data_IF_707707447174
#
_entry.id   IF_707707447174
#
_cell.length_a   1.000
_cell.length_b   1.000
_cell.length_c   1.000
_cell.angle_alpha   90.00
_cell.angle_beta   90.00
_cell.angle_gamma   90.00
#
_symmetry.space_group_name_H-M   'P 1'
#
loop_
_entity.id
_entity.type
_entity.pdbx_description
1 polymer ?
#
# COMPACT_ATOMS: atom_id res chain seq x y z
N UNK A 1 1.27 -9.98 -7.33
CA UNK A 1 1.46 -10.73 -6.11
C UNK A 1 1.43 -10.17 -4.43
N UNK A 2 0.16 -9.99 -3.94
CA UNK A 2 -0.04 -9.51 -2.72
C UNK A 2 1.16 -10.48 -1.73
N UNK A 3 1.74 -10.04 -0.45
CA UNK A 3 2.46 -10.84 0.28
C UNK A 3 2.10 -9.44 1.76
N UNK A 4 1.79 -10.53 2.79
CA UNK A 4 1.81 -9.95 3.91
C UNK A 4 2.96 -10.28 4.74
N UNK A 5 3.88 -9.68 5.51
CA UNK A 5 4.37 -9.62 6.69
C UNK A 5 3.79 -10.28 8.29
N UNK A 6 2.53 -9.96 8.17
CA UNK A 6 2.59 -10.49 9.41
C UNK A 6 0.90 -10.95 9.39
N UNK A 7 0.32 -11.73 10.48
CA UNK A 7 -1.24 -12.39 10.24
C UNK A 7 -2.21 -10.87 10.92
N UNK A 8 -3.09 -10.51 10.25
CA UNK A 8 -3.51 -9.63 10.23
C UNK A 8 -4.84 -9.22 9.20
N UNK A 9 -6.18 -9.55 10.76
CA UNK A 9 -7.28 -9.45 10.30
C UNK A 9 -7.90 -7.79 9.80
N UNK A 10 -8.12 -8.27 8.73
CA UNK A 10 -8.36 -6.32 7.98
C UNK A 10 -10.12 -6.29 7.84
N UNK A 11 -10.75 -7.22 8.36
CA UNK A 11 -12.47 -7.15 8.34
C UNK A 11 -13.16 -5.91 9.03
N UNK A 12 -13.42 -5.17 8.19
CA UNK A 12 -14.46 -3.72 7.98
C UNK A 12 -13.07 -2.88 8.44
N UNK A 13 -12.15 -2.96 7.63
CA UNK A 13 -11.06 -1.84 7.49
C UNK A 13 -11.87 -1.17 6.18
N UNK A 14 -11.13 0.14 5.92
CA UNK A 14 -11.10 1.06 4.79
C UNK A 14 -10.04 1.09 4.46
N UNK A 15 -9.70 0.69 3.00
CA UNK A 15 -8.84 0.68 2.05
C UNK A 15 -8.22 2.04 1.65
N UNK A 16 -7.24 2.76 1.44
CA UNK A 16 -6.85 3.86 0.61
C UNK A 16 -5.69 3.14 -0.49
N UNK A 17 -6.22 3.47 -1.40
CA UNK A 17 -5.42 2.83 -2.79
C UNK A 17 -5.27 4.47 -3.72
N UNK A 18 -3.70 4.70 -3.42
CA UNK A 18 -3.64 5.63 -4.17
C UNK A 18 -3.31 5.93 -5.67
N UNK A 19 -3.95 7.05 -6.81
CA UNK A 19 -3.44 7.01 -7.87
C UNK A 19 -2.24 7.34 -8.20
N UNK A 20 -1.59 7.19 -8.75
CA UNK A 20 -0.06 7.59 -9.18
C UNK A 20 -0.59 8.36 -10.65
N UNK A 21 -1.03 9.86 -10.07
CA UNK A 21 -1.28 10.82 -11.18
C UNK A 21 -0.81 12.37 -11.23
N UNK A 22 -0.94 13.40 -11.75
CA UNK A 22 -0.41 14.48 -12.07
C UNK A 22 -0.16 14.74 -10.40
N UNK A 23 1.03 15.52 -10.44
CA UNK A 23 2.04 16.06 -9.31
C UNK A 23 1.75 15.09 -7.83
N UNK A 24 1.50 13.74 -8.02
CA UNK A 24 2.01 12.49 -7.23
C UNK A 24 0.84 12.91 -6.15
N UNK A 25 -0.03 13.67 -6.24
CA UNK A 25 -0.59 14.29 -4.91
C UNK A 25 -1.51 12.88 -4.10
N UNK A 26 -1.69 11.42 -4.74
CA UNK A 26 -2.19 10.50 -4.09
C UNK A 26 -1.62 9.98 -3.12
N UNK A 27 -0.23 10.08 -3.84
CA UNK A 27 1.12 9.36 -3.04
C UNK A 27 1.76 9.94 -1.89
N UNK A 28 1.69 11.86 -2.18
CA UNK A 28 2.06 12.61 -0.86
C UNK A 28 1.23 12.48 -0.07
N UNK A 29 -0.60 12.10 -0.32
CA UNK A 29 -1.20 12.15 0.44
C UNK A 29 -1.34 11.15 1.56
N UNK A 30 -0.89 9.65 0.81
CA UNK A 30 -0.61 8.31 1.78
C UNK A 30 0.41 8.83 2.45
N UNK A 31 1.60 9.25 2.07
CA UNK A 31 3.14 9.91 3.16
C UNK A 31 2.80 10.01 4.19
N UNK A 32 1.75 11.54 4.20
CA UNK A 32 1.37 12.17 5.25
C UNK A 32 0.79 10.99 5.98
N UNK A 33 -0.70 10.43 5.49
CA UNK A 33 -1.36 9.27 6.29
C UNK A 33 -0.21 8.51 7.40
N UNK A 34 0.57 8.02 6.14
CA UNK A 34 1.69 6.96 7.23
C UNK A 34 2.38 7.33 8.20
N UNK A 35 2.87 8.50 8.11
CA UNK A 35 3.67 9.22 8.51
C UNK A 35 2.73 9.78 10.08
N UNK A 36 1.64 10.89 9.94
CA UNK A 36 0.85 11.30 10.97
C UNK A 36 0.36 9.90 11.87
N UNK A 37 0.10 9.14 11.31
CA UNK A 37 -0.82 8.19 12.01
C UNK A 37 0.42 6.97 12.75
N UNK A 38 1.50 7.14 12.08
CA UNK A 38 2.55 6.05 12.46
C UNK A 38 2.72 4.85 12.14
N UNK A 39 1.99 4.28 11.20
CA UNK A 39 1.37 3.18 10.50
C UNK A 39 2.34 2.40 10.63
N UNK A 40 2.56 0.77 10.85
CA UNK A 40 3.77 0.11 10.29
C UNK A 40 3.34 -0.48 8.71
N UNK A 41 4.50 -0.94 8.33
CA UNK A 41 4.39 -1.64 7.20
C UNK A 41 3.95 -2.93 7.46
N UNK A 42 3.03 -3.70 6.64
CA UNK A 42 2.37 -5.08 7.22
C UNK A 42 2.34 -6.21 5.80
N UNK A 43 2.90 -5.42 5.06
CA UNK A 43 3.11 -5.80 3.56
C UNK A 43 3.64 -5.35 2.31
N UNK A 44 3.25 -5.84 1.19
CA UNK A 44 4.20 -5.78 -0.53
C UNK A 44 3.30 -6.16 -1.03
N UNK A 45 3.48 -5.33 -2.15
CA UNK A 45 2.45 -5.88 -4.08
C UNK A 45 4.10 -6.13 -4.37
N UNK A 46 4.24 -7.16 -5.22
CA UNK A 46 4.90 -7.54 -6.61
C UNK A 46 3.86 -7.28 -7.74
N UNK A 47 4.36 -6.34 -8.33
CA UNK A 47 3.58 -6.28 -9.86
C UNK A 47 4.10 -6.27 -11.23
N UNK A 48 4.75 -6.94 -12.17
CA UNK A 48 4.76 -6.41 -13.53
C UNK A 48 4.78 -5.70 -13.90
N UNK A 49 3.56 -5.01 -14.15
CA UNK A 49 3.25 -3.49 -14.23
C UNK A 49 4.12 -2.36 -13.71
N UNK A 50 4.76 -2.37 -12.37
CA UNK A 50 5.34 -1.40 -12.17
C UNK A 50 7.04 -1.37 -12.35
N UNK A 51 7.17 -0.52 -12.21
CA UNK A 51 9.03 -0.24 -12.27
C UNK A 51 9.46 -1.00 -10.83
N UNK A 52 10.70 -1.86 -10.99
CA UNK A 52 11.04 -2.15 -9.70
C UNK A 52 12.27 -1.20 -9.01
N UNK A 53 11.79 -0.94 -7.44
CA UNK A 53 11.94 -0.28 -6.43
C UNK A 53 12.88 -1.01 -5.44
N UNK A 54 13.85 -0.63 -4.84
CA UNK A 54 14.03 -0.86 -3.23
C UNK A 54 14.54 0.31 -2.89
N UNK A 55 14.75 0.43 -1.81
CA UNK A 55 15.20 1.81 -0.87
C UNK A 55 15.04 1.77 0.98
N UNK A 56 15.63 2.26 1.39
CA UNK A 56 15.91 2.85 2.68
C UNK A 56 14.23 2.55 3.53
N UNK A 57 13.80 2.73 4.62
CA UNK A 57 12.60 3.07 5.16
C UNK A 57 12.07 4.48 4.97
N UNK A 58 11.28 5.12 4.49
CA UNK A 58 11.09 6.96 4.20
C UNK A 58 10.45 7.27 5.41
N UNK A 59 9.91 6.67 6.37
CA UNK A 59 8.93 7.27 7.95
C UNK A 59 9.92 6.72 8.89
N UNK A 60 10.99 6.20 9.23
CA UNK A 60 11.87 5.98 10.38
C UNK A 60 13.11 5.76 9.77
N UNK A 61 14.08 6.71 10.50
CA UNK A 61 15.61 6.74 9.64
C UNK A 61 16.56 5.71 10.53
N UNK A 62 15.82 5.32 11.50
CA UNK A 62 16.70 4.20 12.13
C UNK A 62 15.93 2.79 11.79
N UNK A 63 15.03 2.73 10.99
CA UNK A 63 14.72 1.17 10.61
C UNK A 63 15.38 0.55 9.48
N UNK A 64 15.42 -0.79 9.95
CA UNK A 64 16.67 -1.43 8.78
C UNK A 64 15.21 -2.28 7.71
N UNK A 65 14.32 -1.75 7.92
CA UNK A 65 13.06 -2.49 6.87
C UNK A 65 13.02 -1.60 5.74
N UNK A 66 13.25 -2.37 4.61
CA UNK A 66 13.55 -1.72 3.18
C UNK A 66 12.08 -1.71 2.80
N UNK A 67 11.75 -0.31 1.81
CA UNK A 67 10.79 0.06 1.55
C UNK A 67 10.51 -0.67 -0.39
N UNK A 68 9.62 -1.05 -0.83
CA UNK A 68 9.64 -1.66 -2.27
C UNK A 68 8.13 -0.80 -3.07
N UNK A 69 8.76 -0.77 -4.54
CA UNK A 69 7.72 0.07 -5.19
C UNK A 69 6.58 -0.19 -4.80
N UNK A 70 5.89 -1.07 -4.40
CA UNK A 70 3.91 -0.95 -3.65
C UNK A 70 4.28 -1.65 -2.57
N UNK A 71 4.18 -1.00 -1.18
CA UNK A 71 3.75 -1.39 0.38
C UNK A 71 2.42 -1.04 0.69
N UNK A 72 2.32 -2.15 1.55
CA UNK A 72 0.47 -2.06 2.47
C UNK A 72 1.21 -1.61 3.60
N UNK A 73 0.90 -0.73 4.69
CA UNK A 73 0.69 -0.11 6.03
C UNK A 73 -0.77 -0.42 6.47
N UNK A 74 -0.75 -0.68 7.98
CA UNK A 74 -2.04 -0.79 8.15
C UNK A 74 -2.02 -0.54 9.62
N UNK A 75 -3.26 0.17 10.13
CA UNK A 75 -3.06 1.27 11.44
C UNK A 75 -4.64 0.39 12.27
N UNK A 76 -4.19 -0.77 13.41
CA UNK A 76 -5.36 -1.41 13.88
C UNK A 76 -6.25 -0.60 14.60
N UNK A 77 -5.72 0.78 15.25
CA UNK A 77 -6.93 1.59 16.03
C UNK A 77 -7.61 2.42 15.27
N UNK A 78 -7.17 2.64 13.73
CA UNK A 78 -7.64 3.50 12.87
C UNK A 78 -9.08 2.68 12.02
N UNK A 79 -8.43 1.70 12.02
CA UNK A 79 -8.74 0.28 11.18
C UNK A 79 -9.16 0.61 9.84
N UNK A 80 -7.53 1.32 9.19
CA UNK A 80 -7.25 1.39 7.50
C UNK A 80 -5.97 1.10 7.16
N UNK A 81 -6.28 0.54 5.83
CA UNK A 81 -4.72 -0.21 5.01
C UNK A 81 -4.65 0.98 4.30
N UNK A 82 -3.29 1.48 3.77
CA UNK A 82 -2.85 2.13 3.39
C UNK A 82 -1.99 1.64 2.01
N UNK A 83 -1.85 1.89 0.72
CA UNK A 83 -0.99 1.13 -0.29
C UNK A 83 -0.40 2.58 -0.79
N UNK A 84 1.14 2.08 -0.61
CA UNK A 84 2.02 3.18 -1.12
C UNK A 84 2.36 3.38 -2.35
N UNK A 85 2.04 3.19 -3.55
CA UNK A 85 3.04 3.19 -4.79
C UNK A 85 4.30 4.29 -4.76
N UNK A 86 5.31 3.62 -5.04
CA UNK A 86 6.98 4.60 -5.45
C UNK A 86 7.12 4.70 -6.53
N UNK A 87 6.72 4.11 -7.75
CA UNK A 87 7.25 3.99 -8.96
C UNK A 87 6.29 4.12 -9.59
N UNK A 88 6.31 4.58 -11.09
CA UNK A 88 5.04 4.72 -11.82
C UNK A 88 4.93 3.20 -12.64
N UNK A 89 3.60 3.11 -13.25
CA UNK A 89 3.21 2.14 -13.89
C UNK A 89 4.00 2.32 -15.25
N UNK A 90 4.06 0.99 -16.00
CA UNK A 90 4.88 0.76 -17.42
C UNK A 90 3.88 -0.55 -18.06
N UNK A 91 3.16 -0.84 -17.49
CA UNK A 91 2.45 -1.79 -18.22
C UNK A 91 1.09 -1.85 -17.95
N UNK A 92 0.00 -3.15 -18.28
CA UNK A 92 -0.86 -3.22 -18.45
C UNK A 92 -1.48 -3.23 -16.48
N UNK A 93 -2.70 -2.53 -15.91
CA UNK A 93 -2.91 -2.76 -14.43
C UNK A 93 -3.91 -3.48 -14.36
N UNK A 94 -4.48 -4.22 -15.65
CA UNK A 94 -5.57 -5.09 -14.98
C UNK A 94 -5.39 -6.14 -14.27
N UNK A 95 -4.36 -6.93 -14.18
CA UNK A 95 -4.07 -8.13 -13.40
C UNK A 95 -3.53 -7.16 -11.86
N UNK A 96 -3.18 -6.16 -11.89
CA UNK A 96 -2.99 -5.34 -10.07
C UNK A 96 -4.52 -5.59 -9.89
N UNK A 97 -5.58 -4.93 -10.57
CA UNK A 97 -6.55 -4.32 -9.80
C UNK A 97 -7.55 -5.29 -9.76
N UNK A 98 -7.06 -6.57 -11.01
CA UNK A 98 -7.67 -8.29 -10.20
C UNK A 98 -7.21 -8.93 -8.69
N UNK A 99 -5.88 -8.66 -8.65
CA UNK A 99 -5.30 -9.29 -7.35
C UNK A 99 -5.89 -8.36 -6.24
N UNK A 100 -5.95 -6.54 -6.41
CA UNK A 100 -5.98 -5.67 -5.00
C UNK A 100 -7.91 -6.36 -4.95
N UNK A 101 -9.15 -6.19 -5.50
CA UNK A 101 -10.06 -6.51 -5.91
C UNK A 101 -10.41 -8.00 -5.09
N UNK A 102 -9.28 -8.82 -5.41
CA UNK A 102 -9.53 -10.12 -4.76
C UNK A 102 -8.95 -9.94 -3.75
N UNK A 103 -8.20 -9.22 -2.91
CA UNK A 103 -7.47 -8.93 -1.37
C UNK A 103 -8.32 -8.51 -0.94
N UNK A 104 -9.19 -7.51 -1.31
CA UNK A 104 -10.15 -6.73 -0.76
C UNK A 104 -11.72 -7.52 -0.27
N UNK A 105 -12.20 -8.59 -1.28
CA UNK A 105 -12.99 -9.31 -0.91
C UNK A 105 -12.28 -10.26 -0.14
N UNK A 106 -11.48 -11.38 -0.29
CA UNK A 106 -11.14 -12.04 0.82
C UNK A 106 -10.89 -11.57 1.74
N UNK A 107 -10.54 -10.58 2.01
CA UNK A 107 -10.26 -10.01 3.67
C UNK A 107 -11.26 -9.30 3.98
N UNK A 108 -12.54 -9.29 3.09
CA UNK A 108 -13.70 -8.10 3.68
C UNK A 108 -13.95 -6.99 3.77
N UNK A 109 -12.66 -6.07 3.49
CA UNK A 109 -12.54 -4.90 3.07
C UNK A 109 -13.64 -4.55 2.94
N UNK A 110 -14.59 -3.48 4.06
CA UNK A 110 -15.60 -2.87 3.89
C UNK A 110 -15.62 -1.77 2.83
N UNK A 111 -14.92 -0.87 2.71
CA UNK A 111 -14.67 0.39 1.63
C UNK A 111 -13.60 0.43 1.15
N UNK A 112 -13.22 0.74 -0.10
CA UNK A 112 -12.16 1.48 -0.67
C UNK A 112 -12.16 2.79 -1.28
N UNK A 113 -11.32 3.66 -1.27
CA UNK A 113 -11.33 5.42 -1.12
C UNK A 113 -9.99 4.89 -2.37
N UNK A 114 -10.71 5.81 -3.36
CA UNK A 114 -8.99 6.21 -4.56
C UNK A 114 -8.35 7.59 -4.36
#
# INVERSE_FOLDING_TARGET
MIKLTQDIDLENYTLILPSVAVGNVGQLSVDLLISNLNLPKVGQIFSTSFIPVVGANAYHEHSNELITAIDIYAGIKERIVVIQIRSPYVGELLEFFNEITQFVTERKIAKVIF
#
